data_IF_702678558048
#
_entry.id   IF_702678558048
#
_cell.length_a   1.000
_cell.length_b   1.000
_cell.length_c   1.000
_cell.angle_alpha   90.00
_cell.angle_beta   90.00
_cell.angle_gamma   90.00
#
_symmetry.space_group_name_H-M   'P 1'
#
loop_
_entity.id
_entity.type
_entity.pdbx_description
1 polymer ?
#
# COMPACT_ATOMS: atom_id res chain seq x y z
N UNK A 1 -36.89 40.24 51.35
CA UNK A 1 -36.34 40.73 50.06
C UNK A 1 -35.03 39.36 49.70
N UNK A 2 -35.64 38.74 48.61
CA UNK A 2 -34.97 37.05 48.40
C UNK A 2 -33.06 37.63 47.86
N UNK A 3 -32.35 37.17 48.31
CA UNK A 3 -30.79 37.12 47.91
C UNK A 3 -30.49 35.94 46.37
N UNK A 4 -30.43 36.78 45.37
CA UNK A 4 -29.50 36.36 44.39
C UNK A 4 -28.28 36.02 44.38
N UNK A 5 -28.20 34.45 44.59
CA UNK A 5 -26.73 34.06 44.06
C UNK A 5 -26.35 33.97 42.74
N UNK A 6 -24.82 34.73 42.76
CA UNK A 6 -24.31 35.07 41.47
C UNK A 6 -24.03 33.77 40.76
N UNK A 7 -24.59 33.13 39.40
CA UNK A 7 -24.54 31.99 38.79
C UNK A 7 -22.88 31.97 38.40
N UNK A 8 -22.07 31.33 39.45
CA UNK A 8 -20.79 30.94 38.61
C UNK A 8 -21.16 30.22 37.50
N UNK A 9 -20.22 30.93 36.19
CA UNK A 9 -20.12 30.32 35.19
C UNK A 9 -19.12 28.81 34.90
N UNK A 10 -19.60 28.01 34.97
CA UNK A 10 -18.54 26.69 35.49
C UNK A 10 -17.78 26.67 33.74
N UNK A 11 -15.99 27.57 33.86
CA UNK A 11 -15.49 27.29 32.73
C UNK A 11 -15.21 26.11 33.14
N UNK A 12 -15.94 24.94 32.10
CA UNK A 12 -16.08 23.88 32.30
C UNK A 12 -16.82 23.63 31.02
N UNK A 13 -16.32 23.78 29.62
CA UNK A 13 -16.56 23.31 28.55
C UNK A 13 -16.16 24.05 27.58
N UNK A 14 -15.15 24.25 27.59
CA UNK A 14 -13.99 24.29 26.03
C UNK A 14 -13.76 22.78 25.99
N UNK A 15 -14.47 22.36 24.64
CA UNK A 15 -14.15 21.31 24.30
C UNK A 15 -12.79 20.99 24.23
N UNK A 16 -12.03 19.72 24.08
CA UNK A 16 -10.98 19.51 23.98
C UNK A 16 -10.42 20.40 22.34
N UNK A 17 -9.86 21.06 21.90
CA UNK A 17 -8.86 21.45 20.49
C UNK A 17 -9.08 20.19 19.84
N UNK A 18 -9.82 20.10 18.69
CA UNK A 18 -9.45 18.87 18.15
C UNK A 18 -7.78 19.26 17.40
N UNK A 19 -7.04 18.10 17.99
CA UNK A 19 -5.95 18.55 17.17
C UNK A 19 -6.39 17.12 16.04
N UNK A 20 -6.76 18.18 14.89
CA UNK A 20 -6.66 17.69 13.50
C UNK A 20 -5.57 17.26 13.33
N UNK A 21 -5.05 15.78 13.13
CA UNK A 21 -3.91 14.83 13.01
C UNK A 21 -3.80 14.77 11.87
N UNK A 22 -3.33 16.10 11.27
CA UNK A 22 -3.05 15.68 9.56
C UNK A 22 -1.72 14.59 9.62
N UNK A 23 -2.39 13.52 8.71
CA UNK A 23 -1.17 12.91 8.57
C UNK A 23 -0.29 13.61 8.19
N UNK A 24 0.91 13.28 8.77
CA UNK A 24 2.09 13.91 8.22
C UNK A 24 2.61 13.67 7.27
N UNK A 25 3.33 15.08 6.31
CA UNK A 25 3.78 14.86 4.67
C UNK A 25 4.48 13.90 5.07
N UNK A 26 5.54 13.15 6.21
CA UNK A 26 6.32 12.01 5.03
C UNK A 26 5.21 10.79 5.35
N UNK A 27 4.34 10.60 5.49
CA UNK A 27 3.81 9.33 5.16
C UNK A 27 3.00 9.61 3.96
N UNK A 28 2.32 10.77 3.27
CA UNK A 28 2.04 10.74 1.99
C UNK A 28 3.56 10.75 0.97
N UNK A 29 4.70 11.21 1.06
CA UNK A 29 5.56 11.12 0.40
C UNK A 29 5.71 9.52 0.41
N UNK A 30 6.10 8.98 1.70
CA UNK A 30 5.88 7.40 1.35
C UNK A 30 4.99 6.60 0.59
N UNK A 31 3.74 6.76 0.89
CA UNK A 31 2.71 6.16 0.08
C UNK A 31 2.48 6.54 -1.56
N UNK A 32 3.28 7.78 -1.94
CA UNK A 32 3.84 7.99 -3.71
C UNK A 32 5.15 7.52 -3.84
N UNK A 33 5.78 7.02 -2.75
CA UNK A 33 7.17 6.25 -3.09
C UNK A 33 6.43 4.72 -3.53
N UNK A 34 5.76 4.52 -2.55
CA UNK A 34 5.49 3.23 -2.68
C UNK A 34 4.64 2.81 -3.87
N UNK A 35 3.64 3.66 -4.22
CA UNK A 35 2.95 4.09 -5.04
C UNK A 35 3.32 3.42 -6.63
N UNK A 36 4.49 4.70 -7.04
CA UNK A 36 5.73 4.16 -7.66
C UNK A 36 6.21 3.30 -7.77
N UNK A 37 6.73 2.82 -6.85
CA UNK A 37 7.39 1.32 -6.99
C UNK A 37 6.36 0.24 -7.48
N UNK A 38 4.92 0.26 -6.60
CA UNK A 38 4.36 -0.88 -7.64
C UNK A 38 4.11 -0.53 -9.17
N UNK A 39 4.13 0.59 -9.19
CA UNK A 39 3.59 1.05 -10.89
C UNK A 39 4.54 0.84 -11.57
N UNK A 40 5.75 0.70 -11.21
CA UNK A 40 7.23 0.11 -12.02
C UNK A 40 7.17 -1.58 -11.91
N UNK A 41 6.66 -2.12 -10.97
CA UNK A 41 6.67 -3.24 -11.02
C UNK A 41 5.37 -3.81 -11.90
N UNK A 42 4.24 -2.76 -12.18
CA UNK A 42 3.01 -3.69 -12.28
C UNK A 42 3.50 -3.13 -14.14
N UNK A 43 4.11 -2.54 -14.58
CA UNK A 43 4.83 -1.90 -16.28
C UNK A 43 6.12 -3.17 -16.36
N UNK A 44 6.61 -3.37 -15.53
CA UNK A 44 7.85 -4.40 -15.38
C UNK A 44 6.86 -5.42 -15.80
N UNK A 45 6.08 -6.13 -14.99
CA UNK A 45 5.49 -7.15 -15.15
C UNK A 45 4.68 -6.87 -16.69
N UNK A 46 3.77 -6.39 -16.71
CA UNK A 46 3.13 -5.96 -18.02
C UNK A 46 4.36 -5.79 -19.61
N UNK A 47 5.36 -5.56 -19.45
CA UNK A 47 6.61 -5.98 -20.16
C UNK A 47 6.61 -7.29 -20.60
N UNK A 48 7.05 -7.55 -19.43
CA UNK A 48 7.52 -9.73 -19.49
C UNK A 48 5.93 -10.04 -20.05
N UNK A 49 4.78 -9.47 -19.76
CA UNK A 49 3.47 -10.13 -20.63
C UNK A 49 3.54 -10.22 -22.14
N UNK A 50 3.89 -8.88 -22.39
CA UNK A 50 3.58 -8.70 -23.63
C UNK A 50 5.46 -8.84 -24.78
N UNK A 51 6.82 -8.79 -24.29
CA UNK A 51 7.59 -8.34 -25.20
C UNK A 51 8.54 -9.51 -24.36
N UNK A 52 8.74 -9.63 -23.58
CA UNK A 52 10.10 -10.27 -22.30
C UNK A 52 9.89 -11.59 -23.09
N UNK A 53 8.43 -12.53 -23.17
CA UNK A 53 8.71 -14.04 -23.22
C UNK A 53 9.05 -14.19 -24.52
N UNK A 54 9.24 -13.61 -25.77
CA UNK A 54 9.92 -13.98 -26.77
C UNK A 54 11.61 -13.57 -26.49
N UNK A 55 12.03 -12.77 -25.93
CA UNK A 55 13.56 -12.20 -25.93
C UNK A 55 14.53 -13.08 -25.16
N UNK A 56 14.21 -13.75 -24.17
CA UNK A 56 14.97 -14.58 -23.65
C UNK A 56 14.89 -15.51 -23.87
N UNK A 57 13.87 -16.30 -24.72
CA UNK A 57 14.05 -17.21 -25.20
C UNK A 57 14.98 -17.62 -26.38
N UNK A 58 15.39 -17.03 -26.72
CA UNK A 58 16.42 -16.54 -27.99
C UNK A 58 17.68 -16.26 -27.71
N UNK A 59 18.03 -16.11 -26.14
CA UNK A 59 18.97 -15.39 -24.99
C UNK A 59 19.70 -16.69 -24.37
N UNK A 60 18.55 -17.76 -23.65
CA UNK A 60 18.88 -18.07 -22.71
C UNK A 60 18.54 -19.69 -22.61
N UNK A 61 18.34 -19.98 -24.13
CA UNK A 61 18.01 -21.21 -24.27
C UNK A 61 17.21 -22.16 -23.72
N UNK A 62 16.30 -21.52 -22.77
CA UNK A 62 15.56 -22.25 -21.80
C UNK A 62 14.69 -23.07 -22.08
N UNK A 63 14.82 -23.82 -22.73
CA UNK A 63 13.26 -24.30 -23.44
C UNK A 63 13.02 -25.58 -22.29
N UNK A 64 13.56 -25.53 -20.83
CA UNK A 64 13.18 -26.28 -20.04
C UNK A 64 12.27 -25.54 -19.16
N UNK A 65 12.12 -24.47 -18.78
CA UNK A 65 11.51 -23.48 -17.38
C UNK A 65 10.02 -23.56 -18.42
N UNK A 66 8.62 -24.02 -17.82
CA UNK A 66 7.42 -24.00 -18.42
C UNK A 66 7.17 -22.08 -18.01
N UNK A 67 7.07 -20.96 -18.94
CA UNK A 67 6.05 -20.22 -19.31
C UNK A 67 4.92 -19.98 -18.22
N UNK A 68 5.13 -19.27 -17.68
CA UNK A 68 4.03 -19.04 -16.72
C UNK A 68 3.04 -18.30 -17.86
N UNK A 69 1.74 -19.12 -17.27
CA UNK A 69 0.49 -18.69 -18.35
C UNK A 69 0.11 -17.40 -18.63
N UNK A 70 -0.49 -16.55 -19.67
CA UNK A 70 -0.39 -15.14 -19.65
C UNK A 70 -1.36 -14.77 -18.64
N UNK A 71 -2.48 -15.64 -18.12
CA UNK A 71 -3.26 -14.83 -17.67
C UNK A 71 -2.81 -14.48 -16.33
N UNK A 72 -2.06 -15.27 -15.70
CA UNK A 72 -1.26 -15.45 -14.37
C UNK A 72 -0.41 -13.95 -14.04
N UNK A 73 0.19 -13.70 -15.48
CA UNK A 73 1.01 -12.48 -15.35
C UNK A 73 -0.09 -11.07 -15.26
N UNK A 74 -0.89 -11.25 -15.95
CA UNK A 74 -2.12 -10.04 -16.55
C UNK A 74 -2.70 -9.91 -14.92
N UNK A 75 -3.53 -11.25 -14.61
CA UNK A 75 -3.93 -11.07 -12.57
C UNK A 75 -2.93 -10.07 -12.15
N UNK A 76 -1.13 -10.24 -11.92
CA UNK A 76 -0.59 -9.69 -11.31
C UNK A 76 -0.80 -8.28 -11.28
N UNK A 77 -0.69 -7.76 -12.85
CA UNK A 77 -0.55 -6.49 -12.75
C UNK A 77 -1.58 -6.07 -12.62
N UNK A 78 -3.13 -6.50 -12.67
CA UNK A 78 -4.25 -5.78 -12.37
C UNK A 78 -4.36 -5.64 -11.17
N UNK A 79 -3.89 -6.58 -10.06
CA UNK A 79 -3.63 -6.91 -8.84
C UNK A 79 -2.71 -5.52 -8.52
N UNK A 80 -1.85 -5.36 -8.78
CA UNK A 80 -0.30 -4.34 -8.35
C UNK A 80 -0.97 -2.78 -8.64
N UNK A 81 -1.79 -2.77 -10.00
CA UNK A 81 -2.40 -1.88 -10.45
C UNK A 81 -3.64 -1.05 -9.36
N UNK A 82 -4.42 -2.39 -8.82
CA UNK A 82 -5.18 -2.06 -7.64
C UNK A 82 -4.65 -1.35 -6.26
N UNK A 83 -3.90 -2.41 -6.05
CA UNK A 83 -2.17 -1.64 -5.04
C UNK A 83 -1.94 -0.16 -5.04
N UNK A 84 -1.80 0.45 -6.17
CA UNK A 84 -1.40 1.93 -6.25
C UNK A 84 -2.82 2.28 -5.77
N UNK A 85 -4.14 1.93 -6.36
CA UNK A 85 -5.27 2.73 -6.51
C UNK A 85 -5.60 2.48 -4.40
N UNK A 86 -5.62 1.55 -4.04
CA UNK A 86 -5.54 1.26 -2.07
C UNK A 86 -4.79 2.35 -1.69
N UNK A 87 -3.42 2.87 -2.22
CA UNK A 87 -2.37 3.45 -1.28
C UNK A 87 -2.50 4.67 -1.99
N UNK A 88 -2.89 4.82 -2.68
CA UNK A 88 -3.39 6.38 -3.06
C UNK A 88 -4.79 6.80 -2.43
N UNK A 89 -5.46 6.24 -2.53
CA UNK A 89 -6.99 6.26 -2.26
C UNK A 89 -7.43 6.74 -0.15
N UNK A 90 -5.95 5.77 0.25
CA UNK A 90 -5.80 5.54 1.73
C UNK A 90 -4.85 7.08 2.44
N UNK A 91 -4.71 7.52 1.34
CA UNK A 91 -3.91 9.16 1.89
C UNK A 91 -4.85 9.93 1.05
N UNK A 92 -6.09 9.77 0.53
CA UNK A 92 -6.95 10.73 0.27
C UNK A 92 -6.76 11.68 -1.20
N UNK A 93 -5.66 10.77 -1.78
CA UNK A 93 -5.26 11.89 -3.21
C UNK A 93 -6.63 11.29 -4.52
N UNK A 94 -6.88 10.15 -3.98
CA UNK A 94 -8.22 10.01 -4.75
C UNK A 94 -9.71 9.06 -3.77
N UNK A 95 -10.80 8.61 -4.28
CA UNK A 95 -11.60 7.82 -4.09
C UNK A 95 -12.73 8.34 -3.09
N UNK A 96 -13.19 9.86 -3.16
CA UNK A 96 -13.81 10.53 -2.24
C UNK A 96 -15.84 9.68 -2.14
N UNK A 97 -15.56 8.86 -3.12
CA UNK A 97 -17.23 8.26 -3.28
C UNK A 97 -17.05 6.57 -2.82
N UNK A 98 -15.61 6.23 -1.99
CA UNK A 98 -15.66 5.13 -1.60
C UNK A 98 -15.41 4.86 0.01
N UNK A 99 -16.02 4.40 0.14
CA UNK A 99 -16.23 3.95 2.24
C UNK A 99 -14.39 3.61 2.38
N UNK A 100 -14.10 4.44 3.70
CA UNK A 100 -12.44 4.73 4.02
C UNK A 100 -12.28 3.18 4.65
N UNK A 101 -13.00 2.63 4.91
CA UNK A 101 -12.78 0.66 5.51
C UNK A 101 -12.34 0.17 4.62
N UNK A 102 -12.67 0.26 2.91
CA UNK A 102 -12.12 -0.68 2.26
C UNK A 102 -10.92 -0.37 1.65
N UNK A 103 -10.20 0.80 1.82
CA UNK A 103 -9.13 1.01 1.52
C UNK A 103 -8.15 0.69 3.10
N UNK A 104 -8.50 0.19 4.09
CA UNK A 104 -7.80 0.13 5.43
C UNK A 104 -7.97 -1.52 5.07
N UNK A 105 -8.96 -2.02 4.75
CA UNK A 105 -8.78 -3.56 4.49
C UNK A 105 -7.88 -4.00 3.01
N UNK A 106 -8.08 -3.17 2.22
CA UNK A 106 -7.24 -3.57 1.06
C UNK A 106 -5.59 -3.46 1.49
N UNK A 107 -5.17 -2.14 2.25
CA UNK A 107 -4.07 -2.12 2.51
C UNK A 107 -3.21 -3.41 3.60
N UNK A 108 -4.53 -3.46 4.48
CA UNK A 108 -3.83 -5.02 5.38
C UNK A 108 -3.71 -6.29 4.12
N UNK A 109 -4.41 -6.49 2.99
CA UNK A 109 -5.02 -7.65 2.03
C UNK A 109 -3.26 -7.74 1.39
N UNK A 110 -3.03 -6.72 1.45
CA UNK A 110 -1.59 -6.06 0.90
C UNK A 110 -0.26 -6.33 1.56
N UNK A 111 -0.15 -6.02 3.06
CA UNK A 111 0.82 -6.40 3.76
C UNK A 111 1.19 -7.50 4.12
N UNK A 112 0.00 -8.12 4.58
CA UNK A 112 -0.21 -9.93 4.15
C UNK A 112 0.29 -10.59 3.04
N UNK A 113 -0.08 -10.28 1.98
CA UNK A 113 1.02 -10.74 0.60
C UNK A 113 1.70 -10.68 0.51
N UNK A 114 2.28 -9.43 0.72
CA UNK A 114 3.49 -8.92 0.90
C UNK A 114 4.75 -9.58 1.87
N UNK A 115 4.17 -9.72 2.58
CA UNK A 115 4.74 -10.24 4.37
C UNK A 115 5.03 -11.98 3.67
N UNK A 116 3.91 -12.44 3.39
CA UNK A 116 4.06 -14.28 2.59
C UNK A 116 5.33 -14.26 1.99
N UNK A 117 4.66 -13.03 0.35
CA UNK A 117 5.99 -12.54 -0.85
C UNK A 117 7.45 -12.83 0.19
N UNK A 118 7.80 -12.43 0.87
CA UNK A 118 9.40 -11.81 1.48
C UNK A 118 9.58 -13.06 2.14
N UNK A 119 8.43 -14.18 2.89
CA UNK A 119 8.56 -14.98 3.57
C UNK A 119 9.78 -16.41 2.13
N UNK A 120 8.14 -16.34 1.38
CA UNK A 120 8.78 -17.38 0.35
C UNK A 120 9.96 -17.12 -0.15
N UNK A 121 10.14 -15.85 -0.88
CA UNK A 121 11.44 -15.42 -1.41
C UNK A 121 12.75 -15.63 -0.53
N UNK A 122 12.31 -15.64 0.29
CA UNK A 122 13.91 -15.49 1.85
C UNK A 122 14.13 -17.03 1.95
N UNK A 123 12.67 -17.87 2.39
CA UNK A 123 13.11 -19.18 2.16
C UNK A 123 13.33 -20.44 1.65
N UNK A 124 12.35 -20.11 0.63
CA UNK A 124 12.19 -20.99 -0.60
C UNK A 124 12.97 -20.33 -1.87
N UNK A 125 13.19 -19.15 -2.03
CA UNK A 125 14.01 -18.83 -3.36
C UNK A 125 14.79 -19.64 -3.92
N UNK A 126 15.06 -19.83 -5.05
CA UNK A 126 15.57 -20.65 -5.72
C UNK A 126 16.75 -20.29 -6.19
N UNK A 127 17.05 -19.35 -6.30
CA UNK A 127 18.12 -17.86 -6.66
C UNK A 127 18.54 -17.37 -6.20
N UNK A 128 20.09 -16.88 -6.05
CA UNK A 128 20.71 -15.88 -4.94
C UNK A 128 19.73 -14.62 -5.23
N UNK A 129 19.33 -14.15 -6.36
CA UNK A 129 18.68 -13.22 -6.89
C UNK A 129 17.51 -12.85 -5.78
N UNK A 130 16.40 -13.53 -5.84
CA UNK A 130 15.14 -14.31 -5.18
C UNK A 130 15.62 -13.71 -3.93
N UNK A 131 16.41 -14.43 -3.09
CA UNK A 131 16.53 -13.93 -2.02
C UNK A 131 17.51 -12.99 -1.63
N UNK A 132 17.81 -12.47 -2.18
CA UNK A 132 19.20 -10.80 -1.75
C UNK A 132 18.17 -9.82 -2.33
N UNK A 133 17.32 -10.01 -3.29
CA UNK A 133 16.46 -8.73 -3.92
C UNK A 133 14.90 -9.03 -3.83
N UNK A 134 15.01 -9.86 -4.15
CA UNK A 134 13.15 -10.23 -4.18
C UNK A 134 12.38 -10.22 -2.49
N UNK A 135 13.22 -11.41 -1.89
CA UNK A 135 12.83 -11.20 -0.75
C UNK A 135 12.85 -9.41 0.16
N UNK A 136 14.12 -8.93 0.48
CA UNK A 136 13.77 -7.58 0.77
C UNK A 136 13.11 -6.77 0.37
N UNK A 137 12.86 -6.84 -1.29
CA UNK A 137 11.76 -5.91 -1.98
C UNK A 137 10.18 -5.97 -1.13
N UNK A 138 10.30 -7.24 -0.78
CA UNK A 138 8.79 -7.69 -0.45
C UNK A 138 8.49 -7.42 0.28
N UNK A 139 9.62 -7.37 1.78
CA UNK A 139 9.30 -6.88 2.51
C UNK A 139 9.15 -5.44 3.09
N UNK A 140 10.01 -4.64 2.00
CA UNK A 140 9.76 -2.77 2.58
C UNK A 140 9.02 -2.56 1.51
N UNK A 141 8.09 -3.54 0.69
CA UNK A 141 6.55 -3.37 0.51
C UNK A 141 5.74 -3.47 1.01
N UNK A 142 5.80 -4.39 2.21
CA UNK A 142 5.25 -4.88 3.52
C UNK A 142 5.22 -3.87 4.51
N UNK A 143 6.12 -3.30 4.42
CA UNK A 143 6.51 -2.87 5.74
C UNK A 143 6.03 -1.03 5.81
N UNK A 144 5.91 -0.49 4.10
CA UNK A 144 5.38 0.57 3.52
C UNK A 144 4.39 0.59 3.91
N UNK A 145 3.52 -0.69 2.82
CA UNK A 145 2.19 -0.87 3.21
C UNK A 145 1.49 -0.78 4.57
N UNK A 146 1.95 -1.29 5.45
CA UNK A 146 1.78 -1.00 6.80
C UNK A 146 1.58 0.09 7.25
N UNK A 147 2.92 0.93 6.87
CA UNK A 147 3.57 2.38 7.79
C UNK A 147 1.98 3.37 7.59
N UNK A 148 1.76 3.27 6.33
CA UNK A 148 0.59 3.90 5.33
C UNK A 148 -0.74 3.50 5.92
N UNK A 149 -1.04 1.87 6.11
CA UNK A 149 -2.31 1.73 6.77
C UNK A 149 -2.65 2.01 8.17
N UNK A 150 -1.26 1.72 8.94
CA UNK A 150 -1.11 2.52 10.23
C UNK A 150 -1.58 4.06 10.75
N UNK A 151 -1.23 4.98 9.50
CA UNK A 151 -1.48 6.23 10.02
C UNK A 151 -2.66 6.60 10.45
N UNK A 152 -2.78 7.76 10.77
CA UNK A 152 -4.15 8.22 11.89
C UNK A 152 -4.61 8.95 10.41
N UNK A 153 -6.21 8.25 10.55
CA UNK A 153 -6.98 8.77 9.55
C UNK A 153 -7.28 10.32 9.40
N UNK A 154 -7.19 11.21 8.12
CA UNK A 154 -8.16 12.10 8.24
C UNK A 154 -9.35 12.65 8.74
N UNK A 155 -9.18 13.50 9.94
CA UNK A 155 -10.41 13.27 10.40
C UNK A 155 -11.20 14.52 9.72
N UNK A 156 -12.13 13.59 8.60
CA UNK A 156 -13.40 14.48 8.40
C UNK A 156 -13.96 15.31 8.50
N UNK A 157 -13.26 16.59 8.81
CA UNK A 157 -13.88 17.89 8.91
C UNK A 157 -15.27 17.85 8.19
N UNK A 158 -16.34 17.26 8.93
CA UNK A 158 -17.76 17.47 8.23
C UNK A 158 -18.43 18.77 8.75
#
# INVERSE_FOLDING_TARGET
MPYRVPCRCSEADVPPEQEGETIPINVRLVARILALMLALLALLHGYWATVGRDSLRIVMDSAEVPAPPPWSVWLVVALLVVGVLLILGRVGDWGDFVPQWMFSVGCWTMVVSFSLAALINFFDGTTTIERTVFGPLALLLALGTLLVSLSPKRARQR
#
